data_IF_543532371412
#
_entry.id   IF_543532371412
#
_cell.length_a   1.000
_cell.length_b   1.000
_cell.length_c   1.000
_cell.angle_alpha   90.00
_cell.angle_beta   90.00
_cell.angle_gamma   90.00
#
_symmetry.space_group_name_H-M   'P 1'
#
loop_
_entity.id
_entity.type
_entity.pdbx_description
1 polymer ?
#
# COMPACT_ATOMS: atom_id res chain seq x y z
N UNK A 1 9.12 16.62 -8.73
CA UNK A 1 8.21 17.19 -9.63
C UNK A 1 6.48 16.44 -9.55
N UNK A 2 6.74 15.42 -10.36
CA UNK A 2 5.85 14.71 -11.08
C UNK A 2 4.75 13.57 -9.99
N UNK A 3 5.39 13.00 -9.12
CA UNK A 3 5.32 12.23 -7.78
C UNK A 3 3.89 13.26 -6.79
N UNK A 4 4.41 14.41 -6.78
CA UNK A 4 3.81 14.83 -6.22
C UNK A 4 2.25 15.76 -6.59
N UNK A 5 2.55 15.59 -8.09
CA UNK A 5 1.14 16.01 -8.45
C UNK A 5 0.22 14.86 -9.00
N UNK A 6 0.96 13.47 -8.76
CA UNK A 6 -0.03 12.38 -8.74
C UNK A 6 -0.86 12.14 -8.05
N UNK A 7 -0.09 12.48 -6.30
CA UNK A 7 -0.36 12.76 -4.98
C UNK A 7 -1.81 13.74 -4.84
N UNK A 8 -1.56 14.87 -5.28
CA UNK A 8 -2.46 16.26 -5.40
C UNK A 8 -3.70 15.47 -5.97
N UNK A 9 -3.38 14.91 -7.14
CA UNK A 9 -4.65 14.67 -8.10
C UNK A 9 -5.50 13.51 -6.77
N UNK A 10 -5.10 12.34 -6.75
CA UNK A 10 -5.59 11.58 -6.02
C UNK A 10 -6.36 11.97 -4.52
N UNK A 11 -5.34 12.90 -3.91
CA UNK A 11 -6.24 13.59 -2.45
C UNK A 11 -7.54 14.40 -2.48
N UNK A 12 -7.18 15.09 -4.24
CA UNK A 12 -8.80 15.40 -4.53
C UNK A 12 -9.82 14.78 -5.12
N UNK A 13 -9.20 13.91 -5.21
CA UNK A 13 -10.50 12.49 -5.92
C UNK A 13 -10.80 11.55 -4.95
N UNK A 14 -10.39 11.66 -3.92
CA UNK A 14 -10.56 11.13 -2.52
C UNK A 14 -11.31 11.97 -1.66
N UNK A 15 -11.41 13.02 -1.60
CA UNK A 15 -12.10 14.12 -0.86
C UNK A 15 -13.37 14.50 -1.29
N UNK A 16 -13.17 14.44 -2.44
CA UNK A 16 -14.36 14.27 -3.99
C UNK A 16 -15.36 13.01 -3.75
N UNK A 17 -14.99 11.67 -3.31
CA UNK A 17 -15.54 10.52 -3.08
C UNK A 17 -15.75 9.99 -1.53
N UNK A 18 -15.20 10.66 -1.07
CA UNK A 18 -15.40 10.57 0.63
C UNK A 18 -14.72 9.21 0.78
N UNK A 19 -13.54 9.23 0.08
CA UNK A 19 -12.45 7.70 0.23
C UNK A 19 -11.18 8.21 1.14
N UNK A 20 -11.85 8.63 2.09
CA UNK A 20 -10.76 9.15 2.80
C UNK A 20 -9.31 8.62 3.50
N UNK A 21 -9.62 6.97 3.83
CA UNK A 21 -8.69 5.76 3.56
C UNK A 21 -7.78 5.75 2.39
N UNK A 22 -7.86 6.29 1.41
CA UNK A 22 -7.10 6.24 0.10
C UNK A 22 -5.94 7.78 0.52
N UNK A 23 -5.72 8.31 1.09
CA UNK A 23 -4.72 9.99 1.73
C UNK A 23 -4.17 9.21 2.62
N UNK A 24 -4.63 8.00 3.36
CA UNK A 24 -4.01 7.25 4.54
C UNK A 24 -2.70 7.40 4.46
N UNK A 25 -1.42 8.39 5.47
CA UNK A 25 -0.09 8.26 5.15
C UNK A 25 0.46 6.94 5.10
N UNK A 26 0.43 5.86 5.65
CA UNK A 26 1.11 4.59 5.53
C UNK A 26 1.30 4.40 3.39
N UNK A 27 -0.24 4.38 3.02
CA UNK A 27 -0.87 4.65 1.35
C UNK A 27 0.62 5.11 0.64
N UNK A 28 0.36 6.50 1.02
CA UNK A 28 1.16 6.98 0.26
C UNK A 28 2.57 7.28 0.74
N UNK A 29 3.38 6.54 1.96
CA UNK A 29 4.46 6.20 1.98
C UNK A 29 4.78 5.17 1.13
N UNK A 30 3.88 4.15 0.63
CA UNK A 30 4.07 2.48 -0.07
C UNK A 30 4.12 3.16 -1.51
N UNK A 31 3.12 3.87 -1.79
CA UNK A 31 3.40 4.73 -3.48
C UNK A 31 4.97 5.06 -3.73
N UNK A 32 4.91 6.28 -2.20
CA UNK A 32 6.62 6.95 -3.01
C UNK A 32 7.56 5.56 -3.27
N UNK A 33 7.58 4.46 -2.21
CA UNK A 33 8.65 3.74 -1.90
C UNK A 33 8.58 2.75 -3.43
N UNK A 34 7.53 2.45 -3.82
CA UNK A 34 7.17 1.45 -5.03
C UNK A 34 7.50 2.27 -6.02
N UNK A 35 7.62 3.86 -6.30
CA UNK A 35 7.76 4.38 -7.26
C UNK A 35 9.71 4.97 -7.39
N UNK A 36 10.22 4.11 -6.11
CA UNK A 36 11.74 4.06 -5.92
C UNK A 36 12.09 3.32 -6.70
N UNK A 37 13.34 3.14 -7.75
CA UNK A 37 14.50 2.82 -8.40
C UNK A 37 15.09 1.61 -7.84
N UNK A 38 15.08 1.42 -6.77
CA UNK A 38 15.78 0.76 -5.97
C UNK A 38 15.01 -0.34 -5.28
N UNK A 39 13.63 0.09 -5.33
CA UNK A 39 12.40 -1.22 -5.06
C UNK A 39 12.33 -2.71 -5.19
N UNK A 40 13.01 -3.18 -4.58
CA UNK A 40 13.27 -4.89 -4.80
C UNK A 40 11.96 -5.45 -4.19
N UNK A 41 10.90 -5.15 -4.48
CA UNK A 41 9.51 -5.44 -4.35
C UNK A 41 8.62 -5.20 -6.12
N UNK A 42 9.37 -4.24 -6.25
CA UNK A 42 8.21 -3.86 -8.04
C UNK A 42 8.08 -4.88 -8.91
N UNK A 43 9.29 -6.17 -8.84
CA UNK A 43 8.92 -7.49 -9.49
C UNK A 43 8.16 -8.43 -8.95
N UNK A 44 7.39 -8.40 -7.72
CA UNK A 44 6.73 -8.91 -6.91
C UNK A 44 5.78 -8.10 -6.40
N UNK A 45 4.86 -6.93 -7.28
CA UNK A 45 3.53 -6.25 -7.22
C UNK A 45 2.35 -7.19 -7.06
N UNK A 46 2.08 -8.50 -7.58
CA UNK A 46 1.13 -9.09 -6.92
C UNK A 46 1.20 -9.83 -6.17
N UNK A 47 1.91 -10.02 -5.03
CA UNK A 47 2.61 -10.80 -3.90
C UNK A 47 2.71 -9.35 -3.04
N UNK A 48 2.56 -8.31 -3.08
CA UNK A 48 2.93 -7.27 -2.22
C UNK A 48 1.01 -6.72 -2.38
N UNK A 49 0.74 -6.87 -3.59
CA UNK A 49 -0.73 -6.49 -3.57
C UNK A 49 -1.20 -7.32 -2.25
N UNK A 50 -0.92 -8.41 -2.84
CA UNK A 50 -2.13 -9.74 -1.85
C UNK A 50 -1.60 -9.83 -0.25
N UNK A 51 -0.69 -9.32 -0.04
CA UNK A 51 -0.19 -9.25 1.69
C UNK A 51 -0.99 -8.08 2.11
N UNK A 52 -0.77 -7.10 1.39
CA UNK A 52 -1.74 -5.32 1.18
C UNK A 52 -3.19 -5.90 2.08
N UNK A 53 -3.70 -7.04 1.32
CA UNK A 53 -5.13 -7.18 1.49
C UNK A 53 -5.50 -7.72 2.33
N UNK A 54 -4.38 -9.65 2.60
CA UNK A 54 -3.86 -9.91 3.94
C UNK A 54 -4.17 -9.24 5.07
N UNK A 55 -3.35 -8.02 5.12
CA UNK A 55 -3.16 -7.66 6.47
C UNK A 55 -4.35 -6.48 6.82
N UNK A 56 -4.53 -6.11 5.83
CA UNK A 56 -5.78 -4.93 6.25
C UNK A 56 -7.33 -5.59 6.31
N UNK A 57 -7.25 -7.09 6.35
CA UNK A 57 -8.33 -8.11 6.26
C UNK A 57 -7.85 -8.72 7.62
N UNK A 58 -6.65 -9.25 7.93
CA UNK A 58 -6.15 -8.99 9.96
C UNK A 58 -6.63 -7.84 10.52
N UNK A 59 -6.31 -7.33 10.20
CA UNK A 59 -6.56 -5.53 10.91
C UNK A 59 -7.85 -5.27 11.18
N UNK A 60 -8.59 -5.81 10.38
CA UNK A 60 -10.53 -5.98 10.47
C UNK A 60 -11.05 -6.84 11.33
N UNK A 61 -10.29 -8.17 11.69
CA UNK A 61 -10.41 -9.35 12.18
C UNK A 61 -10.32 -9.00 13.67
N UNK A 62 -9.26 -8.63 13.88
CA UNK A 62 -8.89 -8.31 15.32
C UNK A 62 -9.17 -7.00 15.88
N UNK A 63 -9.91 -5.88 14.97
CA UNK A 63 -10.43 -4.68 15.97
C UNK A 63 -11.99 -5.32 15.68
N UNK A 64 -12.68 -5.80 15.25
CA UNK A 64 -14.03 -6.09 14.86
C UNK A 64 -14.34 -7.46 15.97
N UNK A 65 -13.77 -8.46 15.24
CA UNK A 65 -14.59 -9.66 15.65
C UNK A 65 -13.51 -9.79 17.10
N UNK A 66 -11.88 -9.95 17.22
CA UNK A 66 -11.61 -9.80 18.62
C UNK A 66 -11.91 -8.78 19.73
N UNK A 67 -11.71 -7.75 19.45
CA UNK A 67 -11.60 -6.35 20.14
C UNK A 67 -13.50 -6.01 20.07
N UNK A 68 -14.25 -5.84 19.55
CA UNK A 68 -15.33 -5.60 20.31
C UNK A 68 -16.23 -6.46 20.13
N UNK A 69 -16.24 -7.99 19.78
CA UNK A 69 -17.10 -9.17 19.72
C UNK A 69 -16.83 -9.69 20.67
N UNK A 70 -15.66 -10.10 20.80
CA UNK A 70 -15.19 -11.13 21.94
C UNK A 70 -14.73 -9.88 23.51
N UNK A 71 -14.79 -8.65 23.31
CA UNK A 71 -13.86 -7.66 24.47
C UNK A 71 -13.09 -8.04 24.59
N UNK A 72 -11.74 -8.14 23.90
CA UNK A 72 -10.58 -8.42 24.40
C UNK A 72 -10.01 -7.19 24.30
N UNK A 73 -9.11 -6.68 25.17
CA UNK A 73 -9.02 -5.39 25.19
C UNK A 73 -8.16 -5.11 24.07
N UNK A 74 -8.18 -3.63 23.50
CA UNK A 74 -7.29 -3.10 22.21
C UNK A 74 -5.69 -3.41 22.31
N UNK A 75 -4.78 -3.39 23.15
CA UNK A 75 -3.26 -3.67 23.59
C UNK A 75 -3.24 -4.65 23.03
N UNK A 76 -4.19 -6.07 23.75
CA UNK A 76 -3.97 -7.39 23.30
C UNK A 76 -3.98 -7.71 21.79
N UNK A 77 -5.32 -6.63 21.30
CA UNK A 77 -5.60 -7.27 19.93
C UNK A 77 -4.22 -6.68 19.31
N UNK A 78 -3.51 -5.87 19.52
CA UNK A 78 -2.61 -5.24 18.83
C UNK A 78 -1.53 -6.35 18.75
N UNK A 79 -1.12 -7.05 19.47
CA UNK A 79 -0.19 -7.58 19.48
C UNK A 79 -0.10 -8.79 19.53
N UNK A 80 -1.58 -9.51 19.09
CA UNK A 80 -1.45 -10.57 18.27
C UNK A 80 -1.51 -9.99 16.65
N UNK A 81 -1.85 -9.49 16.56
CA UNK A 81 -2.01 -8.37 15.00
C UNK A 81 -0.97 -8.17 14.50
N UNK A 82 0.38 -8.05 15.44
CA UNK A 82 1.98 -7.08 15.26
C UNK A 82 2.46 -8.98 14.99
N UNK A 83 2.33 -10.13 15.85
CA UNK A 83 2.71 -11.36 15.58
C UNK A 83 1.84 -12.07 14.37
N UNK A 84 0.96 -11.57 13.69
CA UNK A 84 0.10 -12.35 12.79
C UNK A 84 1.08 -11.47 11.39
N UNK A 85 0.98 -10.10 11.35
CA UNK A 85 1.95 -9.42 10.35
C UNK A 85 3.33 -9.93 10.52
N UNK A 86 4.13 -10.16 11.30
CA UNK A 86 5.33 -10.97 11.04
C UNK A 86 5.03 -12.69 10.38
N UNK A 87 4.41 -13.43 10.99
CA UNK A 87 4.08 -14.60 10.27
C UNK A 87 3.74 -14.22 8.49
N UNK A 88 2.93 -13.11 8.59
CA UNK A 88 2.69 -12.88 6.92
C UNK A 88 3.75 -12.62 6.03
N UNK A 89 4.50 -11.58 6.77
CA UNK A 89 5.60 -11.08 5.99
C UNK A 89 6.98 -12.36 5.53
N UNK A 90 6.89 -13.48 6.47
CA UNK A 90 7.75 -14.50 6.28
C UNK A 90 6.88 -15.07 4.97
N UNK A 91 5.79 -15.93 5.56
CA UNK A 91 5.09 -16.48 4.14
C UNK A 91 5.35 -15.81 2.74
N UNK A 92 5.07 -14.55 2.47
CA UNK A 92 5.32 -13.96 1.73
C UNK A 92 6.58 -13.81 1.13
N UNK A 93 7.87 -13.64 2.02
CA UNK A 93 8.95 -12.78 2.35
C UNK A 93 9.35 -12.36 1.33
N UNK A 94 8.31 -11.28 2.07
CA UNK A 94 8.14 -9.94 2.18
C UNK A 94 8.32 -8.74 3.18
N UNK A 95 9.38 -7.57 3.16
CA UNK A 95 9.61 -7.27 4.28
C UNK A 95 9.50 -5.82 3.96
N UNK A 96 7.85 -5.04 4.12
CA UNK A 96 7.74 -3.98 3.60
C UNK A 96 7.03 -3.05 4.91
N UNK A 97 7.59 -2.26 5.53
CA UNK A 97 7.53 -1.03 6.57
C UNK A 97 5.77 -0.73 6.36
N UNK A 98 5.43 -0.26 5.00
CA UNK A 98 4.30 0.55 5.24
C UNK A 98 2.64 -0.42 4.81
N UNK A 99 2.83 -1.98 5.00
CA UNK A 99 2.35 -2.76 5.13
C UNK A 99 2.01 -2.64 6.71
N UNK A 100 2.67 -2.90 7.56
CA UNK A 100 2.77 -2.24 8.89
C UNK A 100 2.16 -1.79 9.46
N UNK A 101 2.01 -0.43 8.85
CA UNK A 101 1.29 0.63 9.34
C UNK A 101 -0.26 0.62 9.15
N UNK A 102 -0.51 0.03 7.72
CA UNK A 102 -1.60 -0.49 7.28
C UNK A 102 -2.20 -1.63 8.38
N UNK A 103 -1.84 -2.59 8.83
CA UNK A 103 -2.15 -3.21 9.52
C UNK A 103 -2.67 -3.02 10.79
N UNK A 104 -2.17 -1.82 11.52
CA UNK A 104 -2.23 -1.90 13.03
C UNK A 104 -3.59 -0.36 12.58
N UNK A 105 -3.57 0.37 11.37
CA UNK A 105 -4.41 1.30 11.36
C UNK A 105 -5.71 1.18 11.43
N UNK A 106 -6.46 -0.34 11.90
CA UNK A 106 -7.97 -0.29 12.27
C UNK A 106 -7.59 0.05 13.82
N UNK A 107 -7.07 -0.35 14.69
CA UNK A 107 -7.21 0.06 16.14
C UNK A 107 -7.01 1.56 16.12
N UNK A 108 -6.72 2.20 15.54
CA UNK A 108 -7.43 3.63 15.69
C UNK A 108 -8.56 4.15 14.73
N UNK A 109 -9.51 3.53 14.00
CA UNK A 109 -10.39 3.74 13.55
C UNK A 109 -11.44 3.34 14.20
N UNK A 110 -12.53 4.26 14.39
CA UNK A 110 -14.24 4.11 14.99
C UNK A 110 -14.71 2.92 13.62
N UNK A 111 -15.46 2.28 14.79
CA UNK A 111 -15.95 1.08 14.35
C UNK A 111 -16.53 1.16 12.67
N UNK A 112 -17.05 2.59 12.96
CA UNK A 112 -18.26 2.69 11.29
C UNK A 112 -17.02 3.05 10.11
N UNK A 113 -15.98 3.05 10.69
CA UNK A 113 -14.90 3.26 9.49
C UNK A 113 -14.09 1.74 9.16
N UNK A 114 -14.10 1.41 10.31
CA UNK A 114 -13.78 -0.22 9.83
C UNK A 114 -13.93 -1.00 9.12
N UNK A 115 -15.61 -1.17 9.18
CA UNK A 115 -16.12 -1.87 8.36
C UNK A 115 -15.74 -2.09 6.51
N UNK A 116 -15.74 -0.62 6.30
CA UNK A 116 -15.67 -0.39 4.84
C UNK A 116 -13.91 -0.63 4.75
N UNK A 117 -12.76 -0.72 5.63
CA UNK A 117 -11.33 -0.55 6.14
C UNK A 117 -11.42 -1.55 4.62
N UNK A 118 -10.97 -2.80 4.54
CA UNK A 118 -10.65 -3.32 3.50
C UNK A 118 -10.70 -3.67 1.87
N UNK A 119 -11.74 -2.98 1.62
CA UNK A 119 -12.03 -2.96 0.64
C UNK A 119 -11.52 -1.51 0.33
N UNK A 120 -11.59 -0.70 1.05
CA UNK A 120 -10.80 1.08 0.54
C UNK A 120 -9.50 0.83 0.70
N UNK A 121 -8.70 -0.43 1.29
CA UNK A 121 -7.35 -0.60 1.42
C UNK A 121 -6.75 -1.36 0.12
N UNK A 122 -7.77 -2.76 -0.40
CA UNK A 122 -7.76 -3.04 -1.67
C UNK A 122 -7.87 -2.35 -2.96
N UNK A 123 -9.04 -1.10 -3.07
CA UNK A 123 -8.99 -0.60 -3.61
C UNK A 123 -7.91 0.66 -4.25
N UNK A 124 -7.47 0.89 -2.95
CA UNK A 124 -6.16 1.91 -3.10
C UNK A 124 -5.05 1.75 -3.19
N UNK A 125 -4.38 0.74 -2.81
CA UNK A 125 -3.58 -0.14 -3.11
C UNK A 125 -3.68 -0.83 -4.47
N UNK A 126 -4.25 -1.57 -5.38
CA UNK A 126 -4.58 -1.52 -6.76
C UNK A 126 -4.31 -0.18 -7.81
N UNK A 127 -5.14 0.40 -7.33
CA UNK A 127 -4.79 2.28 -7.91
C UNK A 127 -3.05 2.56 -7.99
N UNK A 128 -2.97 2.41 -6.70
CA UNK A 128 -1.09 3.02 -6.47
C UNK A 128 -0.42 1.98 -7.08
N UNK A 129 -0.77 1.09 -7.21
CA UNK A 129 0.22 0.00 -7.88
C UNK A 129 -0.07 0.08 -9.41
N UNK A 130 -0.47 -0.05 -9.73
CA UNK A 130 -1.09 0.44 -11.26
C UNK A 130 -0.76 1.36 -11.67
N UNK A 131 -0.56 2.72 -10.93
CA UNK A 131 -0.06 3.98 -11.36
C UNK A 131 1.42 3.87 -10.95
N UNK A 132 1.86 3.28 -9.97
CA UNK A 132 3.34 2.99 -9.98
C UNK A 132 3.97 2.43 -11.02
N UNK A 133 3.45 1.24 -11.83
CA UNK A 133 3.78 0.65 -12.89
C UNK A 133 3.84 1.46 -14.51
N UNK A 134 2.63 2.49 -14.31
CA UNK A 134 2.41 2.69 -15.62
C UNK A 134 3.84 3.94 -15.49
N UNK A 135 4.37 4.50 -14.38
CA UNK A 135 4.92 5.54 -14.44
C UNK A 135 6.47 4.87 -14.91
N UNK A 136 6.50 3.83 -14.47
CA UNK A 136 7.87 3.03 -14.50
C UNK A 136 8.41 2.15 -15.98
N UNK A 137 6.88 2.21 -16.50
CA UNK A 137 6.81 1.79 -17.99
C UNK A 137 7.56 2.44 -19.30
N UNK A 138 7.01 4.04 -18.35
CA UNK A 138 7.19 4.94 -19.09
C UNK A 138 8.72 5.49 -19.06
N UNK A 139 9.40 5.45 -17.96
CA UNK A 139 10.60 5.87 -18.09
C UNK A 139 11.52 5.13 -18.37
N UNK A 140 11.54 3.82 -18.52
CA UNK A 140 12.23 2.37 -18.83
C UNK A 140 12.81 2.31 -20.51
N UNK A 141 11.02 2.91 -21.00
CA UNK A 141 10.97 3.50 -22.58
C UNK A 141 11.58 4.59 -23.13
N UNK A 142 11.80 5.45 -22.31
CA UNK A 142 12.75 6.83 -22.51
C UNK A 142 14.01 6.40 -22.26
N UNK A 143 14.53 5.54 -21.36
CA UNK A 143 15.61 5.26 -21.04
C UNK A 143 16.33 4.64 -21.90
N UNK A 144 15.75 3.50 -22.49
CA UNK A 144 16.19 2.93 -23.63
C UNK A 144 16.43 3.74 -25.25
N UNK A 145 15.03 4.92 -25.21
CA UNK A 145 15.30 5.66 -26.76
C UNK A 145 16.54 6.49 -26.48
N UNK A 146 16.82 6.84 -25.44
CA UNK A 146 18.48 7.44 -25.12
C UNK A 146 19.26 6.96 -25.46
N UNK A 147 19.24 5.68 -24.86
CA UNK A 147 20.64 4.58 -24.91
C UNK A 147 20.75 4.65 -26.89
N UNK A 148 19.28 4.30 -27.52
CA UNK A 148 19.62 3.76 -29.17
C UNK A 148 20.38 5.29 -29.66
N UNK A 149 19.74 6.32 -28.65
CA UNK A 149 20.16 7.71 -29.55
C UNK A 149 21.57 8.16 -29.39
N UNK A 150 22.28 7.91 -28.70
CA UNK A 150 23.40 7.84 -28.06
C UNK A 150 24.36 6.80 -29.07
N UNK A 151 23.89 5.63 -29.18
CA UNK A 151 25.01 4.87 -29.91
C UNK A 151 24.96 4.89 -31.20
N UNK A 152 23.41 5.59 -31.42
CA UNK A 152 23.67 5.81 -33.26
C UNK A 152 24.07 7.45 -33.56
N UNK A 153 24.80 8.12 -32.32
CA UNK A 153 25.69 8.86 -32.51
C UNK A 153 27.04 9.27 -32.29
N UNK A 154 27.58 7.56 -32.38
CA UNK A 154 29.03 6.89 -32.18
C UNK A 154 29.31 6.47 -33.28
N UNK A 155 28.71 6.29 -33.82
CA UNK A 155 28.73 5.16 -35.14
C UNK A 155 28.19 6.29 -36.29
#
# INVERSE_FOLDING_TARGET
>A
MKIFITVGILTYFSVKFNITLLIAPPLIVAFIELTNEHCKFRQRSKSLLLLFIVVAILGFIFRIGFNEYLGIPLWLCTIFLLISLFISFEIFNIYFPPVAAIAVLPMLLSSKQVMFYPFQIAIGCFIFITIAMIFLEKKNALLRLVIIKINKNRS
#
